data_IF_694476964275
#
_entry.id   IF_694476964275
#
_cell.length_a   1.000
_cell.length_b   1.000
_cell.length_c   1.000
_cell.angle_alpha   90.00
_cell.angle_beta   90.00
_cell.angle_gamma   90.00
#
_symmetry.space_group_name_H-M   'P 1'
#
loop_
_entity.id
_entity.type
_entity.pdbx_description
1 polymer ?
#
# COMPACT_ATOMS: atom_id res chain seq x y z
N UNK A 1 14.16 13.47 -80.52
CA UNK A 1 13.58 14.77 -79.66
C UNK A 1 12.27 14.43 -78.45
N UNK A 2 12.94 14.48 -77.34
CA UNK A 2 12.69 13.48 -76.26
C UNK A 2 11.22 14.73 -75.19
N UNK A 3 10.38 13.62 -75.53
CA UNK A 3 9.38 14.61 -74.73
C UNK A 3 8.41 13.77 -73.65
N UNK A 4 7.91 14.14 -72.24
CA UNK A 4 8.07 12.96 -70.68
C UNK A 4 6.70 12.78 -70.10
N UNK A 5 6.68 11.93 -69.46
CA UNK A 5 5.50 11.19 -68.60
C UNK A 5 4.23 11.88 -68.35
N UNK A 6 3.13 11.29 -68.49
CA UNK A 6 2.38 11.77 -67.34
C UNK A 6 1.94 10.20 -66.85
N UNK A 7 1.67 10.28 -65.54
CA UNK A 7 1.59 9.14 -64.58
C UNK A 7 -0.05 9.35 -64.07
N UNK A 8 -0.96 7.99 -64.22
CA UNK A 8 -1.68 7.97 -64.00
C UNK A 8 -2.53 6.55 -62.78
N UNK A 9 -1.95 6.89 -61.78
CA UNK A 9 -1.85 5.73 -60.73
C UNK A 9 -3.48 5.48 -60.58
N UNK A 10 -3.69 4.46 -60.15
CA UNK A 10 -5.15 4.49 -59.98
C UNK A 10 -5.26 4.19 -58.34
N UNK A 11 -6.24 4.73 -58.01
CA UNK A 11 -6.81 4.73 -56.46
C UNK A 11 -6.99 3.77 -55.97
N UNK A 12 -6.77 2.69 -55.37
CA UNK A 12 -7.44 1.92 -54.75
C UNK A 12 -7.56 2.32 -53.11
N UNK A 13 -9.16 2.82 -52.62
CA UNK A 13 -9.68 2.78 -51.50
C UNK A 13 -9.51 1.57 -50.83
N UNK A 14 -8.75 0.96 -50.36
CA UNK A 14 -9.09 0.25 -49.36
C UNK A 14 -10.31 0.41 -47.82
N UNK A 15 -11.23 0.12 -48.52
CA UNK A 15 -12.33 0.54 -47.14
C UNK A 15 -11.93 -0.64 -45.92
N UNK A 16 -12.18 0.02 -44.35
CA UNK A 16 -11.44 -0.63 -43.74
C UNK A 16 -12.11 -2.10 -43.35
N UNK A 17 -11.61 -2.37 -41.96
CA UNK A 17 -11.43 -3.16 -40.70
C UNK A 17 -10.78 -2.44 -39.72
N UNK A 18 -11.17 -1.61 -39.11
CA UNK A 18 -11.03 -1.15 -37.62
C UNK A 18 -11.32 -2.23 -36.86
N UNK A 19 -10.31 -3.11 -36.65
CA UNK A 19 -11.01 -4.27 -35.69
C UNK A 19 -10.47 -3.93 -34.57
N UNK A 20 -12.08 -3.61 -33.39
CA UNK A 20 -12.14 -3.54 -32.27
C UNK A 20 -12.01 -4.92 -31.54
N UNK A 21 -10.16 -5.22 -31.36
CA UNK A 21 -9.88 -6.19 -30.69
C UNK A 21 -10.84 -5.85 -29.54
N UNK A 22 -11.62 -6.51 -28.74
CA UNK A 22 -11.87 -6.30 -27.25
C UNK A 22 -10.70 -5.99 -26.72
N UNK A 23 -10.45 -4.51 -26.24
CA UNK A 23 -9.42 -4.23 -25.30
C UNK A 23 -9.58 -5.21 -23.76
N UNK A 24 -8.58 -6.26 -23.85
CA UNK A 24 -8.34 -6.88 -22.38
C UNK A 24 -7.98 -5.77 -21.63
N UNK A 25 -9.02 -5.30 -21.45
CA UNK A 25 -8.53 -4.50 -20.04
C UNK A 25 -7.79 -5.23 -19.25
N UNK A 26 -6.33 -5.28 -18.70
CA UNK A 26 -6.22 -6.24 -17.94
C UNK A 26 -6.12 -5.53 -16.71
N UNK A 27 -6.11 -6.92 -15.92
CA UNK A 27 -6.34 -6.74 -14.27
C UNK A 27 -5.43 -5.22 -13.86
N UNK A 28 -6.24 -4.49 -13.45
CA UNK A 28 -5.67 -3.65 -12.79
C UNK A 28 -6.61 -2.87 -11.45
N UNK A 29 -5.81 -3.84 -10.50
CA UNK A 29 -6.05 -3.63 -9.45
C UNK A 29 -5.41 -2.14 -8.56
N UNK A 30 -6.14 -1.63 -7.72
CA UNK A 30 -5.70 0.20 -7.47
C UNK A 30 -5.56 0.68 -6.16
N UNK A 31 -4.75 1.11 -5.93
CA UNK A 31 -5.44 1.70 -4.28
C UNK A 31 -5.70 2.63 -4.13
N UNK A 32 -6.80 3.12 -3.88
CA UNK A 32 -7.74 4.24 -4.02
C UNK A 32 -7.81 5.33 -2.77
N UNK A 33 -6.82 4.88 -1.09
CA UNK A 33 -7.00 5.71 -0.51
C UNK A 33 -6.23 4.57 0.70
N UNK A 34 -5.26 5.87 1.43
CA UNK A 34 -4.44 5.47 2.27
C UNK A 34 -4.69 6.42 3.80
N UNK A 35 -5.06 6.06 5.04
CA UNK A 35 -5.11 6.37 6.24
C UNK A 35 -4.15 6.12 7.03
N UNK A 36 -2.77 7.09 7.19
CA UNK A 36 -1.69 7.03 8.28
C UNK A 36 -2.21 6.84 9.68
N UNK A 37 -1.46 5.66 10.60
CA UNK A 37 -1.80 5.52 12.06
C UNK A 37 -1.12 6.85 12.54
N UNK A 38 -2.49 7.55 13.61
CA UNK A 38 -1.59 8.42 14.47
C UNK A 38 -2.26 8.79 16.00
N UNK A 39 -1.13 8.37 16.89
CA UNK A 39 -1.73 7.83 17.93
C UNK A 39 -1.90 9.06 18.92
N UNK A 40 -1.69 10.50 18.24
CA UNK A 40 -2.06 11.94 19.12
C UNK A 40 -1.01 12.01 20.55
N UNK A 41 -1.64 12.38 21.53
CA UNK A 41 -0.73 12.96 22.73
C UNK A 41 -0.49 11.17 23.22
N UNK A 42 0.90 11.07 23.70
CA UNK A 42 1.32 9.58 24.49
C UNK A 42 1.69 10.44 25.79
N UNK A 43 1.31 10.06 26.24
CA UNK A 43 2.19 10.40 28.01
C UNK A 43 2.87 9.11 28.67
N UNK A 44 4.10 9.51 28.97
CA UNK A 44 5.26 8.51 29.92
C UNK A 44 4.32 8.10 30.97
N UNK A 45 3.35 8.43 31.78
CA UNK A 45 2.84 8.35 32.38
C UNK A 45 1.34 7.23 32.25
N UNK A 46 1.19 7.05 30.76
CA UNK A 46 0.04 6.02 30.97
C UNK A 46 0.17 4.75 31.39
N UNK A 47 -0.55 3.72 31.70
CA UNK A 47 -0.20 2.68 32.14
C UNK A 47 -0.90 1.36 31.17
N UNK A 48 -1.78 2.15 30.28
CA UNK A 48 -1.99 1.21 29.86
C UNK A 48 -1.58 1.53 28.12
N UNK A 49 -1.36 0.47 26.98
CA UNK A 49 -0.71 1.20 25.89
C UNK A 49 -2.19 1.63 24.99
N UNK A 50 -1.31 2.78 24.08
CA UNK A 50 -1.70 3.37 23.08
C UNK A 50 -2.37 3.18 22.01
N UNK A 51 -3.19 2.82 21.77
CA UNK A 51 -3.89 2.44 20.20
C UNK A 51 -4.32 3.36 19.50
N UNK A 52 -4.40 2.81 18.28
CA UNK A 52 -4.56 3.75 17.40
C UNK A 52 -4.87 2.98 15.73
N UNK A 53 -5.93 3.47 14.88
CA UNK A 53 -5.79 2.61 13.27
C UNK A 53 -5.40 3.98 12.66
N UNK A 54 -5.62 3.10 11.35
CA UNK A 54 -5.68 3.57 10.00
C UNK A 54 -6.34 2.74 9.09
N UNK A 55 -6.23 2.94 7.76
CA UNK A 55 -6.73 2.18 6.90
C UNK A 55 -5.85 2.52 5.29
N UNK A 56 -6.00 0.42 4.57
CA UNK A 56 -5.64 1.18 3.32
C UNK A 56 -6.98 0.88 2.40
N UNK A 57 -7.62 1.34 1.24
CA UNK A 57 -8.69 1.61 0.34
C UNK A 57 -7.67 0.90 -0.85
N UNK A 58 -8.82 -0.19 -1.42
CA UNK A 58 -8.23 -0.36 -2.34
C UNK A 58 -9.41 -1.05 -3.75
N UNK A 59 -9.16 -1.23 -4.64
CA UNK A 59 -10.11 -1.58 -5.43
C UNK A 59 -9.65 -2.29 -6.77
N UNK A 60 -10.02 -3.49 -7.43
CA UNK A 60 -9.72 -4.08 -8.32
C UNK A 60 -10.97 -4.20 -9.87
N UNK A 61 -10.47 -3.89 -10.80
CA UNK A 61 -11.35 -4.09 -11.89
C UNK A 61 -10.53 -5.05 -12.85
N UNK A 62 -11.28 -5.33 -14.25
CA UNK A 62 -10.71 -6.59 -14.85
C UNK A 62 -10.70 -7.74 -13.85
N UNK A 63 -9.18 -8.30 -14.98
CA UNK A 63 -9.44 -10.12 -14.21
C UNK A 63 -8.38 -9.69 -12.89
N UNK A 64 -9.17 -10.25 -11.79
CA UNK A 64 -8.86 -10.16 -10.17
C UNK A 64 -7.48 -11.53 -9.97
N UNK A 65 -6.69 -10.48 -9.19
CA UNK A 65 -5.47 -11.64 -9.23
C UNK A 65 -5.21 -11.48 -7.35
N UNK A 66 -4.75 -12.23 -6.76
CA UNK A 66 -4.73 -12.36 -5.52
C UNK A 66 -3.77 -11.34 -4.92
N UNK A 67 -4.36 -10.18 -3.81
CA UNK A 67 -3.66 -9.41 -3.17
C UNK A 67 -2.81 -9.81 -2.31
N UNK A 68 -1.64 -9.01 -1.71
CA UNK A 68 -0.45 -9.18 -0.58
C UNK A 68 -0.46 -7.48 -0.17
N UNK A 69 -0.49 -7.05 0.98
CA UNK A 69 0.28 -6.13 1.35
C UNK A 69 1.22 -6.60 2.85
N UNK A 70 2.34 -5.72 2.67
CA UNK A 70 3.19 -5.84 3.66
C UNK A 70 3.60 -4.49 3.82
N UNK A 71 4.28 -4.43 5.21
CA UNK A 71 4.56 -2.97 5.54
C UNK A 71 6.32 -3.26 5.44
N UNK A 72 7.27 -2.40 5.79
CA UNK A 72 8.58 -2.11 5.97
C UNK A 72 8.63 -2.49 7.27
N UNK A 73 10.04 -2.54 7.79
CA UNK A 73 10.11 -2.33 9.44
C UNK A 73 10.46 -0.88 9.83
N UNK A 74 10.04 0.08 8.51
CA UNK A 74 10.42 1.58 8.90
C UNK A 74 11.71 2.20 9.31
N UNK A 75 11.67 2.88 9.88
CA UNK A 75 13.20 3.97 10.05
C UNK A 75 14.00 2.64 11.23
N UNK A 76 13.68 2.17 11.29
CA UNK A 76 14.13 1.10 12.80
C UNK A 76 14.94 -0.42 12.14
N UNK A 77 14.56 -0.48 11.04
CA UNK A 77 15.01 -1.70 10.24
C UNK A 77 14.57 -3.09 10.95
N UNK A 78 13.84 -2.91 12.13
CA UNK A 78 13.24 -4.10 13.09
C UNK A 78 11.95 -4.44 13.05
N UNK A 79 11.24 -5.17 12.46
CA UNK A 79 10.11 -5.37 12.89
C UNK A 79 9.03 -6.10 14.19
N UNK A 80 10.10 -6.65 14.96
CA UNK A 80 9.97 -6.88 16.36
C UNK A 80 9.52 -5.46 17.06
N UNK A 81 10.88 -4.66 16.62
CA UNK A 81 10.87 -3.24 17.39
C UNK A 81 11.04 -1.89 16.72
N UNK A 82 9.44 -1.99 15.88
CA UNK A 82 9.29 -0.65 15.42
C UNK A 82 9.79 0.96 16.31
N UNK A 83 10.54 2.02 15.66
CA UNK A 83 9.94 2.98 16.80
C UNK A 83 10.02 3.98 15.53
N UNK A 84 9.23 5.25 16.02
CA UNK A 84 9.47 6.43 15.48
C UNK A 84 10.28 7.52 16.18
N UNK A 85 11.44 8.79 15.12
CA UNK A 85 11.91 9.19 15.43
C UNK A 85 11.60 10.33 16.44
N UNK A 86 12.13 10.66 17.56
CA UNK A 86 11.66 12.50 18.00
C UNK A 86 13.01 13.20 17.87
N UNK A 87 12.66 14.08 18.62
CA UNK A 87 14.22 15.21 18.60
C UNK A 87 15.17 14.96 19.19
N UNK A 88 16.44 15.60 18.46
CA UNK A 88 17.61 14.87 19.02
C UNK A 88 18.02 13.73 19.38
N UNK A 89 17.62 12.23 18.65
CA UNK A 89 17.43 11.42 18.37
C UNK A 89 17.09 10.44 19.21
N UNK A 90 16.08 10.68 20.69
CA UNK A 90 14.86 9.71 20.99
C UNK A 90 14.43 8.88 20.20
N UNK A 91 13.53 7.76 20.20
CA UNK A 91 12.65 6.49 19.88
C UNK A 91 11.55 6.30 20.13
N UNK A 92 11.09 6.27 19.92
CA UNK A 92 9.74 5.85 20.88
C UNK A 92 9.28 4.21 20.04
N UNK A 93 8.81 3.91 21.15
CA UNK A 93 9.03 1.95 20.32
C UNK A 93 6.91 2.00 20.00
N UNK A 94 6.74 1.65 18.80
CA UNK A 94 5.26 1.27 18.15
C UNK A 94 5.29 -0.10 17.26
N UNK A 95 4.56 -0.50 17.46
CA UNK A 95 4.19 -1.37 16.07
C UNK A 95 2.75 -1.53 15.59
N UNK A 96 2.61 -2.14 14.17
CA UNK A 96 1.47 -2.44 13.82
C UNK A 96 1.03 -4.07 13.55
N UNK A 97 -0.43 -4.12 13.46
CA UNK A 97 -1.15 -5.20 13.66
C UNK A 97 -2.10 -5.51 12.52
N UNK A 98 -2.12 -6.76 12.27
CA UNK A 98 -3.16 -7.46 11.40
C UNK A 98 -5.08 -7.10 11.73
N UNK A 99 -4.91 -7.18 12.93
CA UNK A 99 -6.07 -7.37 13.66
C UNK A 99 -5.95 -6.07 14.86
N UNK A 100 -7.66 -6.49 15.56
CA UNK A 100 -7.61 -5.57 16.71
C UNK A 100 -6.94 -6.60 17.86
N UNK A 101 -6.72 -7.57 17.46
CA UNK A 101 -6.24 -8.35 18.98
C UNK A 101 -4.55 -7.86 19.55
N UNK A 102 -4.24 -7.72 18.07
CA UNK A 102 -2.67 -6.97 18.01
C UNK A 102 -1.96 -8.76 18.53
N UNK A 103 -1.87 -9.91 18.32
CA UNK A 103 -1.17 -11.06 18.15
C UNK A 103 -0.27 -11.25 17.03
N UNK A 104 -0.29 -10.69 16.08
CA UNK A 104 0.93 -10.97 14.69
C UNK A 104 0.93 -9.11 14.28
N UNK A 105 2.00 -8.93 14.52
CA UNK A 105 2.80 -7.99 13.70
C UNK A 105 2.59 -7.96 12.61
N UNK A 106 2.25 -7.01 11.77
CA UNK A 106 2.20 -6.73 10.25
C UNK A 106 3.67 -6.23 9.84
N UNK A 107 3.88 -7.30 9.50
CA UNK A 107 5.46 -7.16 8.42
C UNK A 107 5.40 -7.60 6.82
N UNK A 108 6.23 -8.16 6.61
CA UNK A 108 6.56 -9.32 4.96
C UNK A 108 6.08 -10.60 5.22
N UNK A 109 5.48 -10.90 6.31
CA UNK A 109 5.66 -12.40 6.61
C UNK A 109 6.99 -13.31 6.73
N UNK A 110 7.87 -12.47 7.35
CA UNK A 110 9.21 -13.45 7.45
C UNK A 110 9.74 -12.50 9.05
N UNK A 111 10.22 -13.68 9.53
CA UNK A 111 11.10 -13.21 11.29
C UNK A 111 10.02 -12.89 12.65
N UNK A 112 8.36 -14.05 11.90
CA UNK A 112 7.42 -14.01 12.79
C UNK A 112 6.61 -13.06 12.40
N UNK A 113 6.64 -12.31 11.62
CA UNK A 113 5.33 -10.90 11.15
C UNK A 113 4.99 -11.84 10.33
N UNK A 114 3.25 -11.54 10.30
CA UNK A 114 2.57 -11.85 9.29
C UNK A 114 2.33 -10.50 8.07
N UNK A 115 1.36 -11.13 7.10
CA UNK A 115 1.04 -10.26 5.98
C UNK A 115 -0.59 -10.14 6.11
N UNK A 116 -1.09 -9.14 4.86
CA UNK A 116 -2.26 -9.23 4.43
C UNK A 116 -2.19 -10.04 3.25
N UNK A 117 -3.06 -11.15 3.64
CA UNK A 117 -3.31 -11.96 2.66
C UNK A 117 -2.64 -13.26 1.97
N UNK A 118 -1.83 -14.05 0.86
CA UNK A 118 -3.07 -13.33 -0.63
C UNK A 118 -4.60 -13.71 -0.32
N UNK A 119 -5.16 -12.68 -0.41
CA UNK A 119 -6.86 -12.57 -0.74
C UNK A 119 -7.00 -12.43 -2.36
N UNK A 120 -8.35 -13.09 -2.92
CA UNK A 120 -9.28 -12.98 -3.97
C UNK A 120 -10.01 -11.65 -3.82
N UNK A 121 -9.79 -10.24 -4.36
CA UNK A 121 -10.43 -9.71 -4.20
C UNK A 121 -11.95 -9.61 -4.90
N UNK A 122 -12.90 -9.45 -4.52
CA UNK A 122 -14.30 -9.21 -5.05
C UNK A 122 -14.14 -7.95 -6.55
N UNK A 123 -14.46 -8.54 -7.85
CA UNK A 123 -14.31 -7.44 -8.98
C UNK A 123 -15.31 -6.16 -8.67
N UNK A 124 -14.95 -5.02 -8.66
CA UNK A 124 -15.39 -3.84 -8.84
C UNK A 124 -15.90 -3.20 -7.31
N UNK A 125 -15.42 -3.95 -6.52
CA UNK A 125 -15.87 -3.68 -4.72
C UNK A 125 -14.47 -3.14 -4.41
N UNK A 126 -14.60 -1.98 -3.37
CA UNK A 126 -13.90 -1.44 -2.72
C UNK A 126 -13.73 -2.26 -1.69
N UNK A 127 -12.25 -2.48 -0.88
CA UNK A 127 -11.91 -3.35 0.06
C UNK A 127 -11.27 -1.88 1.08
N UNK A 128 -11.45 -1.92 2.31
CA UNK A 128 -11.00 -1.45 3.40
C UNK A 128 -10.35 -2.04 4.18
N UNK A 129 -8.83 -2.43 4.20
CA UNK A 129 -8.17 -3.13 4.91
C UNK A 129 -7.76 -2.22 6.21
N UNK A 130 -7.95 -2.30 7.73
CA UNK A 130 -7.88 -1.69 8.81
C UNK A 130 -6.45 -2.12 9.32
N UNK A 131 -5.67 -0.79 9.13
CA UNK A 131 -3.94 -0.96 10.16
C UNK A 131 -4.74 -0.82 11.97
N UNK A 132 -3.78 -2.05 12.07
CA UNK A 132 -3.99 -1.49 14.08
C UNK A 132 -2.93 -1.07 14.05
N UNK A 133 -2.61 -0.01 15.28
CA UNK A 133 -1.51 0.61 15.88
C UNK A 133 -1.52 0.51 17.35
N UNK A 134 -0.02 0.05 17.72
CA UNK A 134 0.05 0.32 19.48
C UNK A 134 1.39 0.83 19.95
N UNK A 135 1.45 2.08 20.72
CA UNK A 135 2.49 2.47 21.40
C UNK A 135 2.73 1.86 22.53
N UNK A 136 3.44 1.09 23.05
CA UNK A 136 3.59 0.10 24.85
C UNK A 136 3.52 1.51 25.64
N UNK A 137 3.02 1.30 26.63
CA UNK A 137 2.98 1.97 28.38
C UNK A 137 4.36 1.99 28.28
N UNK A 138 4.34 2.92 29.62
CA UNK A 138 5.42 3.16 30.64
C UNK A 138 6.91 3.45 29.53
N UNK A 139 6.99 3.85 27.98
CA UNK A 139 7.98 4.24 27.97
C UNK A 139 8.62 5.51 28.26
N UNK A 140 9.96 6.06 29.03
CA UNK A 140 10.50 6.76 29.30
C UNK A 140 10.90 7.48 28.37
N UNK A 141 10.43 8.84 27.33
CA UNK A 141 10.66 9.46 26.45
C UNK A 141 10.98 10.82 26.45
N UNK A 142 11.72 11.66 26.33
CA UNK A 142 11.72 13.35 25.73
C UNK A 142 10.16 14.17 25.44
N UNK A 143 9.43 14.50 25.71
CA UNK A 143 8.42 15.57 25.23
C UNK A 143 9.05 15.81 23.97
N UNK A 144 8.53 15.56 22.70
CA UNK A 144 8.58 16.09 21.10
C UNK A 144 7.39 15.21 20.54
N UNK A 145 7.35 15.97 19.14
CA UNK A 145 6.96 14.88 18.13
C UNK A 145 7.70 14.11 17.17
N UNK A 146 6.65 12.89 16.94
CA UNK A 146 7.72 11.25 17.00
C UNK A 146 6.71 11.23 15.94
N UNK A 147 7.23 10.76 14.29
CA UNK A 147 6.94 10.14 13.31
C UNK A 147 8.03 8.67 12.79
N UNK A 148 7.66 8.28 12.43
CA UNK A 148 7.90 7.26 11.13
C UNK A 148 7.66 7.22 10.29
N UNK A 149 8.64 6.74 8.55
CA UNK A 149 7.94 6.67 7.72
C UNK A 149 8.27 5.11 6.61
N UNK A 150 6.72 4.57 6.96
CA UNK A 150 6.95 2.98 6.09
C UNK A 150 6.10 2.66 4.86
N UNK A 151 7.24 1.89 4.20
CA UNK A 151 6.98 1.81 3.24
C UNK A 151 5.74 0.39 2.95
N UNK A 152 4.49 0.46 2.30
CA UNK A 152 3.67 -0.15 1.97
C UNK A 152 4.28 -0.99 0.51
N UNK A 153 4.07 -2.21 0.37
CA UNK A 153 4.62 -3.03 -1.09
C UNK A 153 3.13 -3.64 -1.06
N UNK A 154 2.84 -3.63 -2.09
CA UNK A 154 1.42 -4.12 -2.57
C UNK A 154 2.02 -5.07 -4.11
N UNK A 155 1.49 -6.20 -3.80
CA UNK A 155 1.56 -7.08 -4.75
C UNK A 155 -0.06 -7.71 -5.82
N UNK A 156 -0.05 -7.98 -6.53
CA UNK A 156 -1.43 -8.05 -7.35
C UNK A 156 -0.67 -9.46 -8.51
#
# INVERSE_FOLDING_TARGET
MSMTMRNRAAAFIAAGVCGLLPGWAGAVCQIRGTVGVSFGTYLTTDLLPRDSAGSITYRCEGQVTPITIDFSAGGSGNYQARSMAGPGAPRLQYNLYLDATRLIIWGNGAGGTGRYGPVLPVFGVEVTVPIFGRIPAGQAIPAGAYSDTLVMTVTF
#
